data_IF_190309524101
#
_entry.id   IF_190309524101
#
_cell.length_a   1.000
_cell.length_b   1.000
_cell.length_c   1.000
_cell.angle_alpha   90.00
_cell.angle_beta   90.00
_cell.angle_gamma   90.00
#
_symmetry.space_group_name_H-M   'P 1'
#
loop_
_entity.id
_entity.type
_entity.pdbx_description
1 polymer ?
#
# COMPACT_ATOMS: atom_id res chain seq x y z
N UNK A 1 -19.28 -3.41 0.28
CA UNK A 1 -17.66 -2.52 -0.58
C UNK A 1 -16.78 -2.35 0.59
N UNK A 2 -15.77 -3.38 0.24
CA UNK A 2 -14.40 -3.76 0.83
C UNK A 2 -13.73 -2.57 1.27
N UNK A 3 -13.42 -2.58 2.34
CA UNK A 3 -12.46 -1.81 3.23
C UNK A 3 -10.99 -1.59 2.53
N UNK A 4 -11.24 -0.81 1.91
CA UNK A 4 -9.84 -0.06 1.05
C UNK A 4 -8.62 0.44 2.11
N UNK A 5 -7.41 -0.12 2.03
CA UNK A 5 -6.53 0.44 2.59
C UNK A 5 -6.21 1.97 2.55
N UNK A 6 -6.02 2.74 2.91
CA UNK A 6 -5.25 4.65 3.26
C UNK A 6 -3.52 4.47 3.40
N UNK A 7 -3.08 4.53 2.66
CA UNK A 7 -1.46 5.00 3.23
C UNK A 7 -1.30 6.27 3.65
N UNK A 8 -1.44 6.59 4.07
CA UNK A 8 -1.33 7.92 5.22
C UNK A 8 0.26 8.38 5.35
N UNK A 9 0.75 9.29 4.83
CA UNK A 9 2.14 9.95 5.78
C UNK A 9 1.69 10.90 6.86
N UNK A 10 2.13 10.03 8.12
CA UNK A 10 2.02 10.64 9.53
C UNK A 10 2.85 11.33 9.95
N UNK A 11 3.70 11.91 8.79
CA UNK A 11 5.15 13.25 9.27
C UNK A 11 4.38 14.31 8.56
N UNK A 12 3.70 14.47 6.94
CA UNK A 12 3.28 15.21 6.43
C UNK A 12 1.88 14.97 5.86
N UNK A 13 0.77 15.17 6.98
CA UNK A 13 -0.50 14.92 6.47
C UNK A 13 -1.04 15.59 5.04
N UNK A 14 -0.25 16.67 4.68
CA UNK A 14 -0.81 17.46 3.62
C UNK A 14 -0.12 17.24 2.05
N UNK A 15 1.05 15.86 2.10
CA UNK A 15 1.61 15.41 1.16
C UNK A 15 0.79 14.18 0.38
N UNK A 16 -0.57 13.90 0.87
CA UNK A 16 -1.42 13.30 0.71
C UNK A 16 -1.98 12.32 1.21
N UNK A 17 -2.10 10.88 0.38
CA UNK A 17 -2.44 10.06 0.65
C UNK A 17 -2.66 8.52 -0.88
N UNK A 18 -2.41 7.56 -0.53
CA UNK A 18 -2.76 6.64 -1.57
C UNK A 18 -4.01 5.71 -1.33
N UNK A 19 -4.70 5.61 -2.05
CA UNK A 19 -5.86 4.53 -1.81
C UNK A 19 -5.47 2.99 -2.41
N UNK A 20 -5.52 2.01 -1.57
CA UNK A 20 -5.89 0.74 -2.75
C UNK A 20 -6.65 -0.18 -1.89
N UNK A 21 -6.93 -1.32 -2.99
CA UNK A 21 -8.25 -2.28 -2.36
C UNK A 21 -7.20 -3.19 -1.35
N UNK A 22 -7.86 -3.88 -0.24
CA UNK A 22 -7.21 -5.24 0.33
C UNK A 22 -6.57 -6.17 -0.57
N UNK A 23 -7.50 -5.96 -1.63
CA UNK A 23 -6.55 -7.37 -2.90
C UNK A 23 -5.49 -6.78 -3.21
N UNK A 24 -5.24 -5.69 -3.88
CA UNK A 24 -4.01 -5.31 -4.04
C UNK A 24 -2.84 -5.12 -3.21
N UNK A 25 -3.78 -4.83 -1.64
CA UNK A 25 -2.23 -4.57 -0.71
C UNK A 25 -2.09 -6.05 -0.50
N UNK A 26 -2.89 -6.69 -0.46
CA UNK A 26 -2.23 -8.38 -0.26
C UNK A 26 -0.65 -9.00 -1.23
N UNK A 27 -1.01 -8.25 -2.66
CA UNK A 27 -0.93 -8.78 -3.41
C UNK A 27 0.88 -7.96 -4.01
N UNK A 28 1.07 -7.05 -3.33
CA UNK A 28 1.91 -5.98 -3.34
C UNK A 28 2.70 -6.28 -2.06
N UNK A 29 2.15 -6.98 -0.80
CA UNK A 29 2.85 -7.12 0.33
C UNK A 29 3.61 -9.12 -0.41
N UNK A 30 2.91 -9.17 -1.04
CA UNK A 30 3.61 -10.47 -1.49
C UNK A 30 4.92 -10.80 -2.49
N UNK A 31 4.75 -9.70 -3.39
CA UNK A 31 5.86 -9.43 -4.49
C UNK A 31 6.80 -8.97 -3.55
N UNK A 32 6.41 -8.27 -2.56
CA UNK A 32 8.01 -7.39 -1.54
C UNK A 32 8.40 -8.62 -0.95
N UNK A 33 7.71 -9.96 -0.38
CA UNK A 33 8.34 -10.96 0.19
C UNK A 33 9.73 -11.61 -0.75
N UNK A 34 8.43 -11.74 -2.29
CA UNK A 34 9.35 -12.37 -2.76
C UNK A 34 10.63 -11.52 -3.85
N UNK A 35 11.14 -10.43 -3.10
CA UNK A 35 12.04 -9.96 -3.54
C UNK A 35 11.85 -9.65 -5.17
N UNK A 36 10.17 -9.74 -5.53
CA UNK A 36 10.37 -9.00 -6.60
C UNK A 36 10.89 -7.30 -6.99
N UNK A 37 11.29 -6.37 -6.22
CA UNK A 37 11.28 -5.07 -6.10
C UNK A 37 12.62 -5.13 -6.11
N UNK A 38 13.50 -5.97 -5.36
CA UNK A 38 15.13 -5.78 -5.07
C UNK A 38 15.78 -5.80 -6.03
N UNK A 39 16.50 -4.49 -6.78
CA UNK A 39 17.25 -4.28 -7.58
C UNK A 39 18.73 -3.16 -7.28
#
# INVERSE_FOLDING_TARGET
MGSGAAVRDSKDRDAGYFTTTSRQWRSFVGALKSGRFER
#
